data_IF_923387360119
#
_entry.id   IF_923387360119
#
_cell.length_a   1.000
_cell.length_b   1.000
_cell.length_c   1.000
_cell.angle_alpha   90.00
_cell.angle_beta   90.00
_cell.angle_gamma   90.00
#
_symmetry.space_group_name_H-M   'P 1'
#
loop_
_entity.id
_entity.type
_entity.pdbx_description
1 polymer ?
#
# COMPACT_ATOMS: atom_id res chain seq x y z
N UNK A 1 12.29 -17.59 20.36
CA UNK A 1 12.60 -16.39 21.02
C UNK A 1 13.87 -15.66 21.29
N UNK A 2 14.01 -14.67 20.02
CA UNK A 2 15.79 -13.95 19.88
C UNK A 2 16.02 -13.35 21.55
N UNK A 3 17.31 -13.27 21.71
CA UNK A 3 17.55 -12.94 22.56
C UNK A 3 17.71 -11.05 22.42
N UNK A 4 17.17 -10.37 23.06
CA UNK A 4 17.53 -8.85 22.88
C UNK A 4 19.05 -8.32 22.90
N UNK A 5 19.17 -7.42 21.52
CA UNK A 5 20.86 -6.84 21.44
C UNK A 5 21.13 -6.11 22.70
N UNK A 6 22.31 -5.53 23.00
CA UNK A 6 22.11 -4.78 23.90
C UNK A 6 21.98 -2.87 23.27
N UNK A 7 21.35 -2.75 24.74
CA UNK A 7 20.69 -1.05 24.37
C UNK A 7 21.67 -0.03 23.35
N UNK A 8 22.78 -0.11 23.70
CA UNK A 8 23.77 0.78 23.13
C UNK A 8 23.74 0.35 21.84
N UNK A 9 23.80 -0.95 21.55
CA UNK A 9 23.97 -1.32 20.05
C UNK A 9 22.34 -1.08 19.27
N UNK A 10 21.60 -1.31 19.78
CA UNK A 10 20.21 -0.72 19.73
C UNK A 10 20.14 0.78 19.25
N UNK A 11 20.67 1.77 19.43
CA UNK A 11 20.35 2.84 19.65
C UNK A 11 21.79 3.25 18.62
N UNK A 12 22.75 2.57 18.71
CA UNK A 12 24.21 2.87 17.51
C UNK A 12 23.21 2.59 16.19
N UNK A 13 22.71 1.74 16.03
CA UNK A 13 21.75 0.87 14.74
C UNK A 13 20.94 2.08 14.58
N UNK A 14 19.93 2.55 15.65
CA UNK A 14 18.68 3.22 15.16
C UNK A 14 19.18 4.73 14.34
N UNK A 15 20.26 5.09 15.17
CA UNK A 15 21.07 6.03 14.84
C UNK A 15 21.48 6.59 13.40
N UNK A 16 22.40 5.00 13.06
CA UNK A 16 23.21 4.80 11.97
C UNK A 16 21.58 5.13 10.91
N UNK A 17 20.64 4.29 10.87
CA UNK A 17 19.24 4.29 9.96
C UNK A 17 19.01 5.47 9.97
N UNK A 18 19.15 6.37 10.59
CA UNK A 18 18.47 7.95 10.40
C UNK A 18 19.51 8.84 10.39
N UNK A 19 20.77 8.35 9.97
CA UNK A 19 21.96 8.84 9.65
C UNK A 19 22.42 9.33 7.84
N UNK A 20 22.84 9.92 7.62
CA UNK A 20 23.35 9.78 6.21
C UNK A 20 23.73 8.88 5.71
N UNK A 21 24.21 7.53 6.08
CA UNK A 21 24.32 6.51 5.62
C UNK A 21 23.77 5.62 6.28
N UNK A 22 22.10 5.19 5.80
CA UNK A 22 21.58 4.27 6.35
C UNK A 22 21.98 3.29 6.12
N UNK A 23 22.44 2.58 5.24
CA UNK A 23 23.40 1.39 4.71
C UNK A 23 23.66 1.13 5.46
N UNK A 24 24.66 1.72 6.37
CA UNK A 24 25.21 0.99 7.78
C UNK A 24 24.86 0.31 8.66
N UNK A 25 23.42 0.82 8.71
CA UNK A 25 22.55 0.40 10.30
C UNK A 25 21.89 -0.51 9.25
N UNK A 26 21.59 -0.55 8.17
CA UNK A 26 20.73 -1.72 7.41
C UNK A 26 21.83 -3.07 7.65
N UNK A 27 22.83 -2.92 6.96
CA UNK A 27 24.11 -3.98 7.44
C UNK A 27 23.92 -4.75 8.52
N UNK A 28 24.54 -3.76 9.49
CA UNK A 28 24.61 -4.01 11.22
C UNK A 28 22.96 -4.62 11.64
N UNK A 29 22.11 -4.55 11.30
CA UNK A 29 21.12 -5.14 11.53
C UNK A 29 20.65 -6.13 11.44
N UNK A 30 21.33 -6.59 9.95
CA UNK A 30 20.84 -7.91 9.34
C UNK A 30 21.74 -8.79 9.80
N UNK A 31 23.19 -8.77 9.95
CA UNK A 31 24.15 -9.12 10.23
C UNK A 31 24.06 -9.15 11.86
N UNK A 32 23.89 -8.59 12.90
CA UNK A 32 23.23 -9.35 14.29
C UNK A 32 22.09 -10.08 14.17
N UNK A 33 21.14 -9.68 13.50
CA UNK A 33 20.02 -10.90 13.94
C UNK A 33 20.28 -12.50 12.76
N UNK A 34 21.12 -12.73 12.17
CA UNK A 34 21.37 -13.51 11.25
C UNK A 34 22.58 -14.56 12.10
N UNK A 35 23.95 -13.56 13.00
CA UNK A 35 24.72 -13.98 13.30
C UNK A 35 24.76 -14.73 14.54
N UNK A 36 24.44 -14.04 15.20
CA UNK A 36 24.75 -13.66 16.75
C UNK A 36 23.22 -14.12 17.52
N UNK A 37 22.02 -14.77 16.96
CA UNK A 37 20.83 -14.79 17.48
C UNK A 37 19.87 -14.00 17.97
N UNK A 38 20.40 -12.78 18.12
CA UNK A 38 20.21 -11.35 18.57
C UNK A 38 18.99 -10.79 17.69
N UNK A 39 17.58 -10.23 18.54
CA UNK A 39 16.70 -9.15 17.51
C UNK A 39 17.30 -8.23 18.00
N UNK A 40 16.55 -6.62 17.31
CA UNK A 40 16.30 -5.56 18.52
C UNK A 40 15.60 -5.45 19.56
N UNK A 41 15.73 -4.53 19.58
CA UNK A 41 15.16 -3.91 21.04
C UNK A 41 13.91 -3.57 20.89
N UNK A 42 12.75 -3.48 21.93
CA UNK A 42 11.25 -2.80 21.25
C UNK A 42 11.41 -1.29 20.81
N UNK A 43 12.17 -0.58 21.33
CA UNK A 43 12.26 0.99 20.40
C UNK A 43 13.34 0.64 19.23
N UNK A 44 13.86 -0.33 18.89
CA UNK A 44 14.60 -0.24 17.58
C UNK A 44 12.99 -0.61 16.58
N UNK A 45 12.54 -1.24 17.25
CA UNK A 45 11.65 -1.77 16.50
C UNK A 45 10.20 -0.79 15.88
N UNK A 46 10.41 0.02 16.72
CA UNK A 46 9.22 0.78 16.53
C UNK A 46 9.63 1.68 16.28
N UNK A 47 10.92 2.41 16.22
CA UNK A 47 11.98 3.16 14.70
C UNK A 47 11.55 2.73 13.56
N UNK A 48 11.83 1.71 13.43
CA UNK A 48 11.91 0.54 11.87
C UNK A 48 9.87 0.79 11.50
N UNK A 49 9.75 0.59 12.27
CA UNK A 49 7.46 0.76 12.26
C UNK A 49 7.05 1.98 11.24
N UNK A 50 7.83 3.07 12.53
CA UNK A 50 7.94 4.29 12.08
C UNK A 50 7.93 5.08 10.94
N UNK A 51 9.33 4.42 10.64
CA UNK A 51 9.62 4.51 9.13
C UNK A 51 9.02 4.27 8.43
N UNK A 52 8.48 3.10 8.20
CA UNK A 52 7.27 2.18 7.32
C UNK A 52 6.53 2.81 7.33
N UNK A 53 5.84 3.18 7.95
CA UNK A 53 4.50 3.67 8.36
C UNK A 53 4.45 4.94 8.14
N UNK A 54 5.32 5.77 8.36
CA UNK A 54 4.91 7.07 8.58
C UNK A 54 6.07 7.89 7.35
N UNK A 55 7.23 7.56 7.09
CA UNK A 55 8.03 7.73 6.29
C UNK A 55 9.46 8.46 7.06
N UNK A 56 10.09 9.12 6.08
CA UNK A 56 11.69 9.79 7.00
C UNK A 56 10.76 11.19 7.08
N UNK A 57 10.79 11.51 8.52
CA UNK A 57 10.85 12.69 9.10
C UNK A 57 12.08 13.36 10.56
N UNK A 58 11.67 15.01 9.94
CA UNK A 58 13.54 15.78 10.71
C UNK A 58 11.82 16.67 11.34
N UNK A 59 11.71 16.24 12.31
CA UNK A 59 10.49 17.30 14.11
C UNK A 59 9.59 16.49 12.95
N UNK A 60 9.14 18.13 12.35
CA UNK A 60 7.56 17.88 11.69
C UNK A 60 7.59 17.69 10.55
N UNK A 61 8.54 17.65 9.61
CA UNK A 61 8.92 18.19 8.29
C UNK A 61 9.02 16.85 7.67
N UNK A 62 8.60 16.16 6.90
CA UNK A 62 8.41 14.92 5.90
C UNK A 62 9.59 15.48 4.91
N UNK A 63 10.16 14.31 4.30
CA UNK A 63 11.25 14.50 3.31
C UNK A 63 11.27 13.11 3.05
N UNK A 64 11.53 13.05 1.47
CA UNK A 64 11.51 11.82 0.36
C UNK A 64 13.25 11.38 0.96
N UNK A 65 12.96 10.35 1.38
CA UNK A 65 14.87 9.48 1.49
C UNK A 65 14.13 7.98 1.18
N UNK A 66 14.21 7.70 -0.17
CA UNK A 66 14.10 6.22 -0.69
C UNK A 66 14.66 5.42 -0.08
N UNK A 67 16.24 5.17 -0.58
CA UNK A 67 16.99 4.47 0.31
C UNK A 67 16.72 3.97 1.71
N UNK A 68 16.59 4.98 2.63
CA UNK A 68 16.56 5.28 4.23
C UNK A 68 15.01 4.10 4.35
N UNK A 69 14.22 4.47 3.43
CA UNK A 69 12.63 3.25 3.62
C UNK A 69 12.86 2.16 3.53
N UNK A 70 13.59 2.09 2.28
CA UNK A 70 13.98 0.81 1.27
C UNK A 70 14.88 -0.30 2.14
N UNK A 71 15.33 0.36 3.10
CA UNK A 71 16.53 -0.22 4.34
C UNK A 71 16.12 -0.74 5.69
N UNK A 72 14.52 0.03 5.78
CA UNK A 72 14.00 0.31 6.85
C UNK A 72 12.74 -0.93 6.94
N UNK A 73 12.57 -1.41 5.50
CA UNK A 73 11.85 -2.06 5.28
C UNK A 73 12.55 -3.68 5.13
N UNK A 74 13.36 -3.74 4.68
CA UNK A 74 14.38 -4.82 4.38
C UNK A 74 14.71 -5.54 5.43
N UNK A 75 15.50 -4.34 6.54
CA UNK A 75 15.39 -4.95 7.60
C UNK A 75 14.32 -5.62 8.66
N UNK A 76 12.81 -4.95 8.59
CA UNK A 76 11.87 -5.56 8.67
C UNK A 76 11.43 -6.61 8.60
N UNK A 77 11.87 -6.97 6.97
CA UNK A 77 11.27 -8.32 6.10
C UNK A 77 12.08 -9.25 6.33
N UNK A 78 13.25 -9.01 6.54
CA UNK A 78 14.33 -10.64 7.31
C UNK A 78 14.05 -10.87 8.95
N UNK A 79 13.91 -9.44 9.43
CA UNK A 79 13.76 -9.78 10.72
C UNK A 79 12.13 -10.64 11.10
N UNK A 80 11.20 -10.44 10.27
CA UNK A 80 10.04 -11.40 10.31
C UNK A 80 10.50 -13.05 9.91
N UNK A 81 11.57 -13.10 8.88
CA UNK A 81 11.88 -14.74 8.52
C UNK A 81 11.86 -15.69 10.38
N UNK A 82 12.33 -14.77 11.69
CA UNK A 82 13.25 -15.12 12.60
C UNK A 82 11.72 -15.60 13.28
N UNK A 83 11.58 -16.50 14.31
CA UNK A 83 10.92 -17.22 14.72
C UNK A 83 10.34 -16.66 15.95
N UNK A 84 9.16 -15.98 15.84
CA UNK A 84 8.70 -15.21 16.58
C UNK A 84 8.43 -13.97 16.52
N UNK A 85 9.40 -13.20 16.12
CA UNK A 85 9.66 -11.77 15.51
C UNK A 85 8.38 -10.96 15.39
N UNK A 86 7.55 -11.93 14.16
CA UNK A 86 6.32 -11.34 13.73
C UNK A 86 5.02 -10.72 14.71
N UNK A 87 5.09 -12.05 15.74
CA UNK A 87 4.53 -11.90 17.17
C UNK A 87 4.65 -10.67 18.20
N UNK A 88 6.17 -10.49 18.29
CA UNK A 88 6.91 -9.66 18.82
C UNK A 88 6.04 -7.96 17.94
N UNK A 89 6.20 -8.08 17.38
CA UNK A 89 6.13 -6.47 16.29
C UNK A 89 5.01 -6.87 16.35
N UNK A 90 3.91 -7.35 16.23
CA UNK A 90 2.55 -6.81 16.16
C UNK A 90 2.32 -6.58 17.58
N UNK A 91 3.12 -7.23 18.61
CA UNK A 91 2.57 -6.28 20.48
C UNK A 91 2.84 -5.40 20.67
N UNK A 92 3.94 -4.81 19.69
CA UNK A 92 3.81 -3.21 19.88
C UNK A 92 3.45 -2.68 19.00
N UNK A 93 2.39 -2.98 17.76
CA UNK A 93 1.49 -2.07 17.27
C UNK A 93 0.01 -1.64 18.23
N UNK A 94 -0.10 -0.17 17.32
CA UNK A 94 -1.26 0.19 18.21
C UNK A 94 -1.82 0.70 17.36
N UNK A 95 -3.33 1.59 17.27
CA UNK A 95 -4.20 2.12 16.87
C UNK A 95 -3.87 3.07 15.80
N UNK A 96 -2.42 3.89 16.74
CA UNK A 96 -2.11 5.14 16.18
C UNK A 96 -1.18 4.16 14.60
N UNK A 97 -0.37 3.68 15.00
CA UNK A 97 0.58 2.65 13.76
C UNK A 97 -0.54 2.65 12.75
N UNK A 98 -1.80 2.17 13.02
CA UNK A 98 -2.57 1.82 12.32
C UNK A 98 -2.95 3.21 11.30
N UNK A 99 -3.65 4.28 12.12
CA UNK A 99 -4.20 5.54 11.69
C UNK A 99 -2.60 6.15 10.98
N UNK A 100 -1.58 6.04 11.16
CA UNK A 100 -0.72 6.65 10.61
C UNK A 100 -0.61 5.94 8.98
N UNK A 101 -0.51 4.51 8.89
CA UNK A 101 -0.34 4.03 7.90
C UNK A 101 -1.60 4.42 6.73
N UNK A 102 -3.02 4.56 7.26
CA UNK A 102 -3.94 4.80 6.56
C UNK A 102 -4.18 6.68 6.00
N UNK A 103 -3.22 6.96 6.75
CA UNK A 103 -2.89 8.28 6.44
C UNK A 103 -1.88 8.77 5.22
N UNK A 104 -0.41 7.64 5.68
CA UNK A 104 0.16 7.48 4.40
C UNK A 104 -0.20 6.99 3.34
N UNK A 105 -0.89 6.34 3.26
CA UNK A 105 -1.60 6.02 2.21
C UNK A 105 -1.90 7.21 1.46
N UNK A 106 -3.19 7.66 2.10
CA UNK A 106 -3.24 8.79 1.53
C UNK A 106 -3.35 9.99 1.20
N UNK A 107 -1.87 10.31 1.32
CA UNK A 107 -0.67 11.44 1.61
C UNK A 107 -0.02 11.71 0.24
N UNK A 108 -0.03 13.08 0.32
CA UNK A 108 0.84 13.63 -1.57
C UNK A 108 1.81 14.39 -0.62
N UNK A 109 2.83 13.78 0.53
CA UNK A 109 3.63 14.32 1.21
C UNK A 109 5.21 15.04 0.33
N UNK A 110 5.44 13.71 -0.82
CA UNK A 110 6.26 13.83 -1.68
C UNK A 110 6.13 15.13 -2.54
N UNK A 111 5.13 15.10 -3.12
CA UNK A 111 4.43 15.61 -4.59
C UNK A 111 4.30 17.18 -4.63
N UNK A 112 4.74 18.09 -4.91
CA UNK A 112 4.09 19.29 -5.32
C UNK A 112 2.94 19.31 -6.13
N UNK A 113 1.95 20.64 -6.30
CA UNK A 113 0.74 21.04 -6.99
C UNK A 113 1.23 20.89 -8.06
N UNK A 114 0.03 19.96 -9.53
CA UNK A 114 0.24 19.81 -10.33
C UNK A 114 1.26 18.97 -10.80
N UNK A 115 2.63 18.32 -9.84
CA UNK A 115 2.93 17.20 -10.12
C UNK A 115 2.68 15.69 -11.29
N UNK A 116 1.39 15.28 -10.78
CA UNK A 116 0.26 14.47 -11.90
C UNK A 116 0.01 15.22 -12.78
N UNK A 117 0.32 16.07 -13.31
CA UNK A 117 -0.41 16.56 -14.59
C UNK A 117 0.92 16.36 -15.44
N UNK A 118 2.01 16.98 -14.82
CA UNK A 118 3.49 17.82 -15.27
C UNK A 118 4.23 16.88 -15.92
N UNK A 119 5.20 17.18 -17.38
CA UNK A 119 5.59 15.91 -17.88
C UNK A 119 7.48 16.24 -17.63
N UNK A 120 7.82 16.34 -16.62
CA UNK A 120 9.18 16.96 -16.44
C UNK A 120 10.01 15.92 -15.21
N UNK A 121 10.88 15.67 -15.64
CA UNK A 121 12.20 14.66 -14.69
C UNK A 121 11.64 14.98 -13.30
N UNK A 122 11.76 16.23 -12.38
CA UNK A 122 11.70 16.44 -11.36
C UNK A 122 10.32 16.04 -10.66
N UNK A 123 9.46 16.13 -11.76
CA UNK A 123 7.77 16.11 -11.21
C UNK A 123 7.85 14.30 -11.26
N UNK A 124 8.21 13.88 -11.82
CA UNK A 124 8.70 11.93 -12.41
C UNK A 124 9.18 11.47 -10.93
N UNK A 125 10.18 11.92 -10.76
CA UNK A 125 11.00 11.61 -9.72
C UNK A 125 10.33 11.98 -8.18
N UNK A 126 9.66 13.19 -7.78
CA UNK A 126 8.91 13.11 -6.73
C UNK A 126 7.32 12.30 -6.76
N UNK A 127 7.21 11.99 -7.67
CA UNK A 127 5.83 11.46 -7.98
C UNK A 127 6.24 10.17 -7.70
N UNK A 128 7.39 9.07 -8.30
CA UNK A 128 8.42 8.22 -8.01
C UNK A 128 8.65 8.22 -6.39
N UNK A 129 8.82 8.87 -5.45
CA UNK A 129 9.44 9.18 -4.46
C UNK A 129 7.76 8.80 -3.49
N UNK A 130 7.02 9.21 -3.67
CA UNK A 130 5.91 9.90 -2.80
C UNK A 130 5.16 8.20 -3.58
N UNK A 131 5.08 7.35 -4.48
CA UNK A 131 4.53 6.22 -4.65
C UNK A 131 5.45 4.71 -4.07
N UNK A 132 6.91 5.20 -3.85
CA UNK A 132 7.73 4.38 -2.91
C UNK A 132 7.08 4.04 -1.56
N UNK A 133 7.04 5.19 -1.24
CA UNK A 133 6.74 5.50 0.36
C UNK A 133 5.30 5.04 0.97
N UNK A 134 4.57 5.14 -0.21
CA UNK A 134 2.92 4.32 -0.22
C UNK A 134 3.16 3.13 -0.09
N UNK A 135 3.92 2.48 -1.13
CA UNK A 135 4.18 1.09 -1.31
C UNK A 135 4.58 0.13 0.33
N UNK A 136 6.12 1.03 0.40
CA UNK A 136 6.70 0.85 1.72
C UNK A 136 5.90 0.00 3.01
N UNK A 137 4.67 1.40 3.02
CA UNK A 137 3.71 1.27 4.01
C UNK A 137 2.92 0.62 3.77
N UNK A 138 2.23 0.06 2.41
CA UNK A 138 1.23 -0.64 2.28
C UNK A 138 2.06 -2.30 2.34
N UNK A 139 3.41 -2.78 2.26
CA UNK A 139 4.16 -3.68 2.24
C UNK A 139 3.59 -4.17 3.42
N UNK A 140 4.32 -3.36 4.20
CA UNK A 140 4.61 -3.73 5.85
C UNK A 140 2.52 -4.15 6.41
N UNK A 141 2.01 -3.17 5.90
CA UNK A 141 0.39 -2.92 6.24
C UNK A 141 -0.11 -4.91 6.11
N UNK A 142 0.36 -4.82 4.61
CA UNK A 142 -0.61 -6.35 3.94
C UNK A 142 0.27 -7.29 4.96
N UNK A 143 1.47 -7.34 5.08
CA UNK A 143 2.09 -8.41 5.60
C UNK A 143 1.53 -8.86 6.84
N UNK A 144 1.49 -7.39 7.89
CA UNK A 144 0.52 -8.17 9.12
C UNK A 144 -0.56 -8.51 8.90
N UNK A 145 -1.66 -8.07 7.51
CA UNK A 145 -3.14 -8.81 7.73
C UNK A 145 -2.70 -9.98 7.20
N UNK A 146 -1.67 -10.31 6.22
CA UNK A 146 -1.88 -11.65 6.00
C UNK A 146 -1.11 -12.79 6.85
N UNK A 147 -0.18 -11.94 7.89
CA UNK A 147 0.29 -12.99 9.00
C UNK A 147 -0.75 -12.96 9.57
N UNK A 148 -1.92 -12.61 10.13
CA UNK A 148 -2.89 -12.64 11.35
C UNK A 148 -4.40 -13.70 10.22
N UNK A 149 -4.56 -12.63 9.22
CA UNK A 149 -5.91 -13.78 8.48
C UNK A 149 -5.79 -14.35 7.78
N UNK A 150 -4.70 -14.68 6.66
CA UNK A 150 -4.47 -15.68 5.90
C UNK A 150 -5.00 -17.13 6.35
N UNK A 151 -4.30 -17.45 7.60
CA UNK A 151 -4.35 -18.91 8.49
C UNK A 151 -6.21 -19.01 8.81
N UNK A 152 -6.65 -17.78 8.94
CA UNK A 152 -8.28 -17.54 9.25
C UNK A 152 -8.64 -17.73 7.89
N UNK A 153 -8.97 -17.06 7.25
CA UNK A 153 -9.59 -17.38 5.85
C UNK A 153 -9.63 -18.75 5.03
N UNK A 154 -8.60 -19.05 5.37
CA UNK A 154 -7.97 -20.94 4.71
C UNK A 154 -9.56 -22.04 5.85
N UNK A 155 -9.46 -21.31 6.93
CA UNK A 155 -10.81 -22.08 7.74
C UNK A 155 -11.48 -21.77 7.24
N UNK A 156 -12.84 -22.65 6.35
CA UNK A 156 -14.15 -22.20 6.18
C UNK A 156 -15.23 -21.76 6.87
N UNK A 157 -14.32 -22.40 8.57
CA UNK A 157 -15.44 -21.94 9.61
C UNK A 157 -14.49 -20.69 10.29
N UNK A 158 -15.43 -19.60 10.53
CA UNK A 158 -14.20 -18.16 10.87
C UNK A 158 -15.02 -18.31 12.69
N UNK A 159 -14.12 -18.01 13.62
CA UNK A 159 -14.20 -18.06 14.58
C UNK A 159 -14.08 -16.45 15.28
N UNK A 160 -14.69 -15.85 15.84
CA UNK A 160 -15.10 -14.31 16.18
C UNK A 160 -13.64 -13.81 17.06
N UNK A 161 -12.66 -15.01 17.43
CA UNK A 161 -11.38 -14.88 18.25
C UNK A 161 -10.48 -14.43 16.93
N UNK A 162 -10.91 -13.83 15.54
CA UNK A 162 -9.57 -13.72 14.99
C UNK A 162 -10.24 -11.92 15.20
N UNK A 163 -10.84 -11.40 15.48
CA UNK A 163 -11.26 -10.10 15.82
C UNK A 163 -10.50 -9.58 17.36
N UNK A 164 -9.67 -10.66 18.21
CA UNK A 164 -9.61 -10.21 18.77
C UNK A 164 -7.50 -10.66 18.63
N UNK A 165 -7.24 -10.68 17.50
CA UNK A 165 -6.00 -10.83 17.11
C UNK A 165 -5.47 -9.40 17.10
N UNK A 166 -4.79 -9.01 17.66
CA UNK A 166 -4.12 -7.89 18.03
C UNK A 166 -3.69 -6.37 17.05
N UNK A 167 -3.47 -7.01 15.55
CA UNK A 167 -3.25 -5.83 14.47
C UNK A 167 -4.91 -5.96 14.05
N UNK A 168 -5.52 -6.64 14.05
CA UNK A 168 -7.24 -6.50 13.34
C UNK A 168 -8.07 -5.94 14.35
N UNK A 169 -7.67 -6.10 16.17
CA UNK A 169 -8.56 -5.73 16.91
C UNK A 169 -8.27 -3.96 16.80
N UNK A 170 -6.62 -3.90 16.79
CA UNK A 170 -6.46 -1.95 16.50
C UNK A 170 -7.58 -1.85 14.91
N UNK A 171 -8.25 -2.32 13.79
CA UNK A 171 -9.08 -1.93 13.17
C UNK A 171 -10.22 -2.07 13.34
N UNK A 172 -10.69 -3.17 14.07
CA UNK A 172 -11.80 -3.28 14.19
C UNK A 172 -12.57 -2.33 15.57
N UNK A 173 -11.86 -2.58 16.48
CA UNK A 173 -12.01 -1.21 17.54
C UNK A 173 -11.32 0.50 17.13
N UNK A 174 -11.34 0.38 16.55
CA UNK A 174 -11.02 1.97 15.69
C UNK A 174 -12.17 2.51 15.67
N UNK A 175 -11.90 4.25 16.91
CA UNK A 175 -13.66 4.83 16.71
C UNK A 175 -14.52 4.77 15.77
N UNK A 176 -13.98 4.94 14.27
CA UNK A 176 -14.35 4.91 13.00
C UNK A 176 -15.19 3.71 12.52
N UNK A 177 -14.56 2.56 13.36
CA UNK A 177 -14.56 1.06 12.48
C UNK A 177 -13.89 0.57 11.73
N UNK A 178 -14.11 -1.24 11.06
CA UNK A 178 -13.27 -1.27 9.99
C UNK A 178 -13.86 -1.11 8.19
N UNK A 179 -14.88 -0.21 8.59
CA UNK A 179 -15.75 0.39 7.34
C UNK A 179 -14.66 1.49 6.89
N UNK A 180 -14.03 2.16 7.55
CA UNK A 180 -13.59 3.20 7.51
C UNK A 180 -12.20 3.30 7.11
N UNK A 181 -11.56 2.05 7.49
CA UNK A 181 -10.52 1.61 6.83
C UNK A 181 -10.21 1.14 5.46
N UNK A 182 -11.69 0.33 5.61
CA UNK A 182 -11.81 0.09 3.86
C UNK A 182 -12.05 1.38 3.14
N UNK A 183 -13.27 2.22 3.76
CA UNK A 183 -13.24 3.15 2.55
C UNK A 183 -12.08 4.00 2.64
N UNK A 184 -10.76 4.40 3.57
CA UNK A 184 -10.06 4.81 2.85
C UNK A 184 -8.62 4.60 2.21
N UNK A 185 -8.34 3.25 2.27
CA UNK A 185 -8.15 2.09 1.07
C UNK A 185 -8.49 2.50 0.00
N UNK A 186 -9.43 1.65 -0.46
CA UNK A 186 -10.57 2.15 -1.88
C UNK A 186 -10.27 3.65 -2.28
N UNK A 187 -10.43 4.67 -1.59
CA UNK A 187 -10.03 5.91 -2.10
C UNK A 187 -8.98 6.54 -2.56
N UNK A 188 -7.71 5.44 -1.84
CA UNK A 188 -6.30 6.14 -1.94
C UNK A 188 -6.34 4.93 -3.26
N UNK A 189 -6.55 3.80 -3.68
CA UNK A 189 -6.36 2.93 -4.64
C UNK A 189 -7.14 3.17 -5.56
N UNK A 190 -7.98 4.07 -5.91
CA UNK A 190 -8.99 4.72 -6.74
C UNK A 190 -8.07 6.37 -7.69
N UNK A 191 -7.89 6.48 -6.38
CA UNK A 191 -7.27 7.75 -6.62
C UNK A 191 -5.49 7.53 -7.37
N UNK A 192 -4.87 6.56 -6.92
CA UNK A 192 -3.72 5.76 -7.79
C UNK A 192 -4.15 5.68 -8.90
N UNK A 193 -4.93 5.10 -9.10
CA UNK A 193 -5.74 4.85 -10.96
C UNK A 193 -5.84 5.46 -11.66
N UNK A 194 -6.67 6.74 -10.79
CA UNK A 194 -7.18 7.95 -11.72
C UNK A 194 -6.08 8.77 -12.18
N UNK A 195 -4.91 8.89 -11.09
CA UNK A 195 -4.16 10.07 -11.04
C UNK A 195 -2.95 9.31 -12.23
N UNK A 196 -2.59 8.53 -12.17
CA UNK A 196 -1.30 7.44 -12.20
C UNK A 196 -1.42 5.81 -13.23
N UNK A 197 -3.09 5.78 -13.69
CA UNK A 197 -2.74 4.63 -14.20
C UNK A 197 -3.33 4.72 -15.80
N UNK A 198 -2.77 5.84 -16.51
CA UNK A 198 -2.68 6.46 -17.70
C UNK A 198 -1.26 5.84 -17.71
N UNK A 199 0.30 6.13 -17.16
CA UNK A 199 1.55 5.93 -17.17
C UNK A 199 1.47 4.69 -17.24
N UNK A 200 0.43 3.66 -16.62
CA UNK A 200 1.03 2.30 -17.29
C UNK A 200 -0.10 1.40 -18.19
N UNK A 201 -1.40 2.09 -18.65
CA UNK A 201 -1.91 1.83 -19.30
C UNK A 201 -1.83 2.26 -20.99
N UNK A 202 -1.29 3.60 -21.20
CA UNK A 202 -1.03 4.36 -22.77
C UNK A 202 0.38 3.95 -23.09
N UNK A 203 0.50 3.65 -23.86
CA UNK A 203 1.14 3.59 -25.28
C UNK A 203 2.35 4.78 -24.86
N UNK A 204 3.65 4.37 -24.59
CA UNK A 204 4.52 6.25 -24.55
C UNK A 204 4.09 6.98 -25.63
N UNK A 205 3.37 7.78 -26.02
CA UNK A 205 3.32 8.73 -27.29
C UNK A 205 4.51 9.33 -27.38
N UNK A 206 5.05 9.09 -28.48
CA UNK A 206 6.21 9.97 -29.11
C UNK A 206 6.13 11.44 -29.35
N UNK A 207 5.23 11.98 -28.84
CA UNK A 207 4.37 13.20 -28.97
C UNK A 207 4.65 14.50 -28.33
N UNK A 208 5.65 14.60 -27.39
CA UNK A 208 6.19 16.18 -26.79
C UNK A 208 7.38 16.03 -27.33
N UNK A 209 7.93 17.33 -28.41
CA UNK A 209 9.20 18.10 -27.99
C UNK A 209 9.68 19.10 -27.13
N UNK A 210 9.46 18.75 -25.96
CA UNK A 210 9.73 19.25 -24.43
C UNK A 210 10.49 18.33 -23.70
N UNK A 211 11.45 18.61 -23.23
CA UNK A 211 11.78 17.31 -21.49
C UNK A 211 11.58 16.43 -21.33
N UNK A 212 11.71 15.10 -21.56
CA UNK A 212 10.84 14.14 -21.30
C UNK A 212 11.55 13.68 -20.10
N UNK A 213 10.53 12.48 -19.18
CA UNK A 213 11.07 12.27 -17.89
C UNK A 213 11.85 11.08 -18.71
N UNK A 214 13.48 11.01 -17.68
CA UNK A 214 14.12 10.08 -18.45
C UNK A 214 13.61 8.52 -18.40
N UNK A 215 13.87 7.42 -19.09
CA UNK A 215 13.74 6.19 -19.01
C UNK A 215 13.69 5.38 -17.73
N UNK A 216 14.62 5.53 -16.78
CA UNK A 216 14.54 5.40 -15.71
C UNK A 216 13.37 5.42 -14.82
N UNK A 217 12.99 7.31 -14.56
CA UNK A 217 12.10 7.97 -13.78
C UNK A 217 11.00 7.12 -14.29
N UNK A 218 10.48 6.72 -15.33
CA UNK A 218 9.50 6.33 -15.86
C UNK A 218 9.52 5.59 -15.68
N UNK A 219 10.24 4.24 -15.70
CA UNK A 219 9.99 2.83 -15.30
C UNK A 219 10.39 3.04 -13.67
N UNK A 220 10.90 4.18 -12.76
CA UNK A 220 11.01 3.97 -11.60
C UNK A 220 9.23 4.20 -11.30
N UNK A 221 8.48 5.39 -11.42
CA UNK A 221 7.09 5.21 -11.30
C UNK A 221 6.26 4.33 -11.60
N UNK A 222 6.18 3.68 -12.58
CA UNK A 222 5.83 2.31 -13.53
C UNK A 222 6.17 1.39 -12.24
N UNK A 223 6.87 1.52 -12.06
CA UNK A 223 7.59 -0.26 -11.02
C UNK A 223 7.01 0.18 -9.69
N UNK A 224 6.71 1.48 -9.15
CA UNK A 224 6.19 1.82 -7.66
C UNK A 224 4.83 1.82 -7.77
N UNK A 225 4.23 2.30 -9.24
CA UNK A 225 3.00 2.16 -8.84
C UNK A 225 2.12 0.89 -9.20
N UNK A 226 2.70 -0.47 -9.94
CA UNK A 226 2.15 -1.78 -10.18
C UNK A 226 2.16 -2.01 -8.56
N UNK A 227 3.78 -2.08 -8.36
CA UNK A 227 3.44 -2.87 -7.08
C UNK A 227 2.46 -2.29 -5.79
N UNK A 228 2.55 -1.00 -5.61
CA UNK A 228 1.69 -0.35 -4.94
C UNK A 228 0.36 -0.79 -5.44
N UNK A 229 0.10 -0.33 -6.81
CA UNK A 229 -1.85 -1.33 -6.49
C UNK A 229 -2.03 -2.48 -6.82
N UNK A 230 -0.84 -3.65 -6.40
CA UNK A 230 -1.00 -5.06 -6.15
C UNK A 230 -0.92 -5.31 -4.80
N UNK A 231 -0.09 -4.57 -4.12
CA UNK A 231 -0.50 -4.36 -2.25
C UNK A 231 -1.71 -4.08 -1.82
N UNK A 232 -2.36 -2.56 -2.63
CA UNK A 232 -3.43 -1.74 -2.37
C UNK A 232 -4.66 -2.68 -2.54
N UNK A 233 -4.59 -3.17 -3.38
CA UNK A 233 -5.85 -4.44 -3.86
C UNK A 233 -6.18 -5.80 -3.28
N UNK A 234 -4.69 -6.15 -2.17
CA UNK A 234 -5.32 -7.38 -1.45
C UNK A 234 -5.62 -6.53 0.02
N UNK A 235 -5.10 -5.27 0.12
CA UNK A 235 -5.13 -4.60 1.88
C UNK A 235 -6.97 -4.19 1.70
N UNK A 236 -7.69 -3.98 0.26
CA UNK A 236 -9.13 -3.82 -0.15
C UNK A 236 -9.78 -5.16 0.01
N UNK A 237 -9.02 -6.21 -0.16
CA UNK A 237 -9.72 -7.44 0.27
C UNK A 237 -9.76 -8.42 1.23
N UNK A 238 -8.67 -7.81 2.44
CA UNK A 238 -8.59 -8.13 3.34
C UNK A 238 -9.30 -7.12 4.31
N UNK A 239 -9.71 -5.90 4.29
CA UNK A 239 -10.57 -5.04 4.68
C UNK A 239 -12.12 -5.57 4.70
N UNK A 240 -12.32 -5.75 3.42
CA UNK A 240 -13.23 -5.82 2.65
C UNK A 240 -14.20 -7.46 4.00
N UNK A 241 -13.38 -8.28 3.90
CA UNK A 241 -13.61 -9.37 4.47
C UNK A 241 -14.08 -9.03 5.64
N UNK A 242 -12.61 -8.40 6.37
CA UNK A 242 -12.61 -7.98 7.77
C UNK A 242 -14.55 -7.28 8.32
N UNK A 243 -14.97 -6.16 7.08
CA UNK A 243 -16.21 -5.65 7.79
C UNK A 243 -16.70 -6.28 7.15
N UNK A 244 -16.99 -6.81 6.27
CA UNK A 244 -18.34 -7.88 6.11
C UNK A 244 -18.23 -9.16 7.19
N UNK A 245 -17.47 -9.69 7.59
CA UNK A 245 -17.44 -10.18 8.77
C UNK A 245 -18.04 -10.05 10.38
N UNK A 246 -17.19 -8.83 10.51
CA UNK A 246 -17.47 -8.12 11.90
C UNK A 246 -19.00 -7.70 11.78
N UNK A 247 -19.39 -6.72 10.60
CA UNK A 247 -20.44 -5.79 10.37
C UNK A 247 -21.64 -6.88 10.01
N UNK A 248 -21.42 -8.38 10.17
CA UNK A 248 -22.40 -9.12 9.04
C UNK A 248 -23.35 -8.70 8.14
N UNK A 249 -22.59 -8.09 7.04
CA UNK A 249 -22.52 -7.63 5.62
C UNK A 249 -22.62 -8.51 4.54
N UNK A 250 -23.57 -8.57 3.43
CA UNK A 250 -23.48 -9.37 2.51
C UNK A 250 -22.38 -9.25 1.77
N UNK A 251 -21.55 -10.24 0.49
CA UNK A 251 -21.12 -9.53 -0.09
C UNK A 251 -21.41 -8.85 -0.99
N UNK A 252 -22.80 -8.74 -1.16
CA UNK A 252 -23.52 -7.58 -2.27
C UNK A 252 -23.74 -6.42 -1.48
N UNK A 253 -23.60 -5.99 -0.14
CA UNK A 253 -23.39 -4.76 0.43
C UNK A 253 -21.95 -4.24 0.61
N UNK A 254 -21.03 -5.08 0.32
CA UNK A 254 -19.92 -5.07 0.31
C UNK A 254 -18.97 -4.45 -1.56
N UNK A 255 -19.78 -4.95 -2.19
CA UNK A 255 -19.67 -4.33 -3.47
C UNK A 255 -20.27 -3.35 -4.21
N UNK A 256 -21.84 -3.39 -3.27
CA UNK A 256 -21.82 -1.97 -3.59
C UNK A 256 -21.56 -0.58 -2.52
N UNK A 257 -20.75 -0.98 -1.81
CA UNK A 257 -19.53 0.05 -1.16
C UNK A 257 -18.40 0.21 -1.77
N UNK A 258 -18.08 -0.56 -2.66
CA UNK A 258 -16.48 -0.37 -3.24
C UNK A 258 -17.24 -0.14 -4.65
N UNK A 259 -18.14 -0.13 -5.23
CA UNK A 259 -18.73 0.55 -6.97
C UNK A 259 -18.84 1.86 -6.83
N UNK A 260 -19.60 2.36 -5.60
CA UNK A 260 -20.13 3.48 -4.98
C UNK A 260 -18.92 4.52 -4.99
N UNK A 261 -17.81 4.22 -4.13
CA UNK A 261 -16.56 4.60 -3.98
C UNK A 261 -16.05 4.80 -5.36
N UNK A 262 -15.70 3.81 -6.07
CA UNK A 262 -15.09 4.01 -7.09
C UNK A 262 -15.73 4.92 -8.33
N UNK A 263 -16.84 4.81 -8.84
CA UNK A 263 -18.16 5.28 -9.23
C UNK A 263 -17.94 7.06 -8.66
N UNK A 264 -17.79 7.06 -7.83
CA UNK A 264 -17.77 8.49 -7.24
C UNK A 264 -16.52 9.03 -7.42
N UNK A 265 -15.64 8.42 -6.84
CA UNK A 265 -14.25 9.12 -7.39
C UNK A 265 -13.82 9.47 -8.99
N UNK A 266 -14.30 8.23 -10.04
CA UNK A 266 -14.39 8.83 -11.32
C UNK A 266 -15.04 9.96 -11.96
N UNK A 267 -16.48 9.96 -11.35
CA UNK A 267 -16.93 11.24 -11.47
C UNK A 267 -16.62 12.16 -10.96
N UNK A 268 -16.00 12.78 -9.98
CA UNK A 268 -15.91 13.39 -8.99
C UNK A 268 -14.36 14.39 -9.59
N UNK A 269 -13.26 13.44 -10.40
CA UNK A 269 -12.10 13.83 -10.49
C UNK A 269 -12.39 14.70 -11.32
N UNK A 270 -10.98 15.80 -10.76
CA UNK A 270 -10.35 17.17 -12.05
C UNK A 270 -9.53 16.70 -12.92
N UNK A 271 -8.71 15.60 -12.19
CA UNK A 271 -8.03 14.97 -13.19
C UNK A 271 -7.71 14.56 -14.46
N UNK A 272 -7.36 15.18 -15.80
CA UNK A 272 -7.41 14.91 -16.74
C UNK A 272 -6.45 14.25 -17.96
N UNK A 273 -6.30 13.06 -18.03
CA UNK A 273 -5.62 11.85 -18.92
C UNK A 273 -5.43 12.60 -20.18
N UNK A 274 -6.30 13.22 -21.07
CA UNK A 274 -6.46 13.24 -22.40
C UNK A 274 -5.13 14.28 -22.88
N UNK A 275 -4.29 14.85 -21.99
CA UNK A 275 -2.74 14.76 -22.68
C UNK A 275 -1.87 13.90 -22.92
N UNK A 276 -2.33 12.56 -21.80
CA UNK A 276 -1.40 11.79 -21.67
C UNK A 276 -1.64 10.29 -22.79
N UNK A 277 -3.07 10.83 -23.29
CA UNK A 277 -3.65 9.45 -24.16
C UNK A 277 -3.96 9.64 -25.49
N UNK A 278 -3.54 10.94 -26.03
CA UNK A 278 -3.55 11.50 -27.25
C UNK A 278 -4.49 11.85 -27.87
N UNK A 279 -5.07 12.82 -28.97
CA UNK A 279 -5.92 13.50 -29.29
C UNK A 279 -7.39 12.14 -29.96
N UNK A 280 -6.92 10.90 -30.45
CA UNK A 280 -7.91 9.97 -30.91
C UNK A 280 -8.28 8.81 -29.67
N UNK A 281 -8.05 9.22 -28.28
CA UNK A 281 -8.28 8.34 -26.97
C UNK A 281 -9.59 8.85 -26.31
N UNK A 282 -10.66 7.51 -26.44
CA UNK A 282 -11.81 7.32 -26.20
C UNK A 282 -11.77 7.37 -24.32
N UNK A 283 -12.06 8.55 -23.86
CA UNK A 283 -12.16 8.88 -22.50
C UNK A 283 -12.96 7.66 -21.66
N UNK A 284 -14.15 7.76 -22.23
CA UNK A 284 -15.24 6.40 -21.87
C UNK A 284 -14.22 5.12 -21.63
N UNK A 285 -13.58 4.64 -22.69
CA UNK A 285 -12.82 3.19 -22.50
C UNK A 285 -11.83 3.27 -21.98
N UNK A 286 -10.94 4.42 -21.53
CA UNK A 286 -10.11 4.57 -20.70
C UNK A 286 -10.54 4.66 -19.00
N UNK A 287 -11.48 5.22 -18.82
CA UNK A 287 -11.89 5.09 -17.40
C UNK A 287 -12.91 3.58 -17.30
N UNK A 288 -13.18 2.95 -18.04
CA UNK A 288 -13.74 1.57 -18.00
C UNK A 288 -12.61 0.43 -17.63
N UNK A 289 -11.52 1.47 -18.55
CA UNK A 289 -9.99 -0.08 -18.07
C UNK A 289 -9.46 0.45 -16.49
N UNK A 290 -9.65 1.64 -16.48
CA UNK A 290 -8.87 2.00 -14.96
C UNK A 290 -9.94 1.13 -13.63
N UNK A 291 -11.45 1.13 -13.92
CA UNK A 291 -12.04 0.28 -13.11
C UNK A 291 -12.15 -1.23 -13.17
N UNK A 292 -11.74 -1.71 -14.46
CA UNK A 292 -11.04 -2.84 -14.60
C UNK A 292 -10.15 -3.26 -13.89
N UNK A 293 -8.99 -2.12 -14.22
CA UNK A 293 -7.54 -2.88 -13.73
C UNK A 293 -7.86 -2.87 -11.75
N UNK A 294 -8.31 -1.74 -11.53
CA UNK A 294 -8.78 -1.59 -10.02
C UNK A 294 -9.66 -2.68 -9.35
N UNK A 295 -10.59 -3.50 -10.48
CA UNK A 295 -11.28 -4.62 -10.13
C UNK A 295 -10.26 -5.93 -10.07
N UNK A 296 -8.82 -5.87 -11.19
CA UNK A 296 -7.61 -6.83 -10.78
C UNK A 296 -7.11 -7.08 -10.34
N UNK A 297 -7.02 -5.37 -9.46
CA UNK A 297 -5.94 -5.59 -8.18
C UNK A 297 -6.53 -6.61 -6.84
N UNK A 298 -8.23 -6.49 -6.74
CA UNK A 298 -8.40 -6.92 -5.63
C UNK A 298 -8.19 -8.17 -4.94
N UNK A 299 -7.55 -9.41 -4.27
CA UNK A 299 -7.05 -10.67 -4.21
C UNK A 299 -8.77 -11.47 -4.59
N UNK A 300 -8.63 -12.53 -5.00
CA UNK A 300 -9.90 -13.29 -5.77
C UNK A 300 -9.92 -14.10 -4.85
N UNK A 301 -8.97 -14.61 -3.68
CA UNK A 301 -8.82 -16.04 -2.70
C UNK A 301 -9.34 -15.30 -1.50
N UNK A 302 -9.73 -14.19 -1.14
CA UNK A 302 -9.87 -13.60 0.03
C UNK A 302 -11.39 -13.04 0.05
N UNK A 303 -12.07 -12.70 -0.99
CA UNK A 303 -13.42 -12.95 -0.75
C UNK A 303 -13.92 -13.38 -2.67
N UNK A 304 -14.00 -14.95 -3.03
CA UNK A 304 -13.98 -15.06 -4.40
C UNK A 304 -15.22 -14.60 -4.97
N UNK A 305 -16.58 -14.16 -4.45
CA UNK A 305 -17.52 -13.93 -4.91
C UNK A 305 -16.94 -12.47 -5.41
N UNK A 306 -16.40 -11.50 -4.79
CA UNK A 306 -16.16 -9.93 -4.86
C UNK A 306 -16.10 -9.84 -6.49
N UNK A 307 -14.63 -10.37 -6.55
CA UNK A 307 -14.57 -9.55 -8.05
C UNK A 307 -15.32 -10.10 -9.09
N UNK A 308 -15.99 -11.37 -9.57
CA UNK A 308 -17.43 -11.05 -10.41
C UNK A 308 -18.84 -10.33 -10.46
N UNK A 309 -18.98 -9.82 -9.07
CA UNK A 309 -20.02 -9.38 -9.08
C UNK A 309 -20.12 -7.94 -9.15
N UNK A 310 -18.42 -7.00 -8.74
CA UNK A 310 -18.38 -5.97 -8.54
C UNK A 310 -17.99 -5.72 -10.72
N UNK A 311 -17.42 -6.95 -11.04
CA UNK A 311 -17.57 -6.52 -12.76
C UNK A 311 -18.83 -5.96 -13.26
N UNK A 312 -19.98 -6.72 -12.77
CA UNK A 312 -21.55 -6.09 -13.23
C UNK A 312 -21.28 -4.64 -13.20
N UNK A 313 -21.77 -4.51 -11.73
CA UNK A 313 -21.81 -3.36 -11.08
C UNK A 313 -20.90 -1.97 -11.53
N UNK A 314 -19.72 -2.47 -11.73
CA UNK A 314 -19.02 -1.48 -12.18
C UNK A 314 -18.99 -0.74 -13.84
N UNK A 315 -19.66 -2.09 -14.38
CA UNK A 315 -19.84 -1.81 -15.85
C UNK A 315 -18.62 -2.04 -16.65
N UNK A 316 -18.04 -2.88 -16.32
CA UNK A 316 -16.65 -4.05 -16.48
C UNK A 316 -16.68 -5.49 -16.84
N UNK A 317 -18.03 -6.13 -17.46
CA UNK A 317 -18.59 -7.31 -17.29
C UNK A 317 -18.32 -7.87 -18.44
N UNK A 318 -18.11 -6.96 -19.57
CA UNK A 318 -17.19 -7.39 -20.63
C UNK A 318 -16.10 -7.55 -20.85
N UNK A 319 -15.49 -6.42 -19.84
CA UNK A 319 -13.90 -6.85 -19.91
C UNK A 319 -12.68 -8.41 -19.14
N UNK A 320 -14.23 -8.20 -18.24
CA UNK A 320 -14.31 -9.17 -16.91
C UNK A 320 -14.37 -10.92 -17.63
N UNK A 321 -15.55 -10.83 -18.49
CA UNK A 321 -15.36 -12.05 -19.32
C UNK A 321 -14.57 -11.91 -20.15
N UNK A 322 -14.34 -11.16 -20.97
CA UNK A 322 -12.81 -12.04 -21.69
C UNK A 322 -11.74 -12.31 -21.52
N UNK A 323 -11.30 -11.71 -19.80
CA UNK A 323 -10.00 -11.93 -19.30
C UNK A 323 -10.10 -13.09 -18.22
N UNK A 324 -11.37 -13.46 -17.66
CA UNK A 324 -11.37 -14.68 -16.92
C UNK A 324 -12.78 -15.84 -17.02
N UNK A 325 -13.14 -15.47 -18.25
CA UNK A 325 -14.75 -16.28 -18.52
C UNK A 325 -14.23 -17.40 -19.59
N UNK A 326 -14.78 -18.80 -18.82
CA UNK A 326 -14.17 -19.68 -19.44
C UNK A 326 -14.38 -20.07 -20.82
#
# INVERSE_FOLDING_TARGET
KLKPMPESLATTIGKAINGPEPHLGGDLLNHIASRYDRGPTGALYLTLIKLVVQGPQSGSVSFPDCDRLRIGQMGLEELQKLPGVSTQIISLLTASHWENGLEQLASHKYTAPGDVSRYSEAAFLRMGQNLHAKRVCSDFLLRLLSHQLAPEIAKDQINDEVFDLPFIFNIVSHRRGPKHGLEMVLKATTLLWIQHGHLVLAKPLGLFEQEHPSLTSRLFVQTQFRALSSSLGKICSYLSWIYMKHAHESVDDICVLISNVVCTAISETTFDPSSFLGAKANMLQHWGKVKFQFLTSLDRTIVPQLRPKLAEMLGVGAYYNAAFGD
#
